data_IF_088782214474
#
_entry.id   IF_088782214474
#
_cell.length_a   1.000
_cell.length_b   1.000
_cell.length_c   1.000
_cell.angle_alpha   90.00
_cell.angle_beta   90.00
_cell.angle_gamma   90.00
#
_symmetry.space_group_name_H-M   'P 1'
#
loop_
_entity.id
_entity.type
_entity.pdbx_description
1 polymer ?
#
# COMPACT_ATOMS: atom_id res chain seq x y z
N UNK A 1 -26.44 58.05 38.37
CA UNK A 1 -27.31 57.82 39.51
C UNK A 1 -27.15 56.63 40.08
N UNK A 2 -26.51 56.59 41.40
CA UNK A 2 -25.94 55.14 42.06
C UNK A 2 -27.54 54.24 42.71
N UNK A 3 -27.43 53.05 43.16
CA UNK A 3 -28.10 52.62 44.23
C UNK A 3 -27.86 51.22 43.93
N UNK A 4 -26.38 50.19 44.67
CA UNK A 4 -26.57 49.98 46.06
C UNK A 4 -27.99 49.09 46.25
N UNK A 5 -28.24 48.02 45.99
CA UNK A 5 -29.53 47.05 46.61
C UNK A 5 -28.90 45.46 47.68
N UNK A 6 -28.44 45.67 48.17
CA UNK A 6 -28.19 44.59 49.49
C UNK A 6 -29.16 43.76 49.98
N UNK A 7 -29.10 42.48 49.52
CA UNK A 7 -30.13 41.29 49.92
C UNK A 7 -29.09 40.66 50.82
N UNK A 8 -29.73 40.35 52.00
CA UNK A 8 -28.78 39.65 52.75
C UNK A 8 -30.18 38.72 52.85
N UNK A 9 -29.98 37.39 52.31
CA UNK A 9 -30.68 36.49 53.21
C UNK A 9 -29.80 35.33 53.52
N UNK A 10 -30.32 34.68 55.00
CA UNK A 10 -29.41 33.93 56.23
C UNK A 10 -30.20 32.69 55.92
N UNK A 11 -29.13 31.63 56.01
CA UNK A 11 -29.73 30.51 56.21
C UNK A 11 -29.36 29.53 55.29
N UNK A 12 -28.18 28.79 55.49
CA UNK A 12 -27.38 27.22 54.92
C UNK A 12 -27.27 26.66 56.30
N UNK A 13 -27.83 25.71 56.16
CA UNK A 13 -27.54 24.60 57.30
C UNK A 13 -28.01 23.06 56.86
N UNK A 14 -27.42 22.48 55.82
CA UNK A 14 -27.58 20.87 55.46
C UNK A 14 -26.11 20.39 55.92
N UNK A 15 -25.86 19.57 57.12
CA UNK A 15 -24.81 18.61 57.33
C UNK A 15 -24.31 17.81 56.59
N UNK A 16 -23.38 17.59 55.77
CA UNK A 16 -22.61 16.78 56.36
C UNK A 16 -20.96 16.55 56.23
N UNK A 17 -20.06 16.13 56.84
CA UNK A 17 -19.17 15.71 56.97
C UNK A 17 -18.90 14.43 55.90
N UNK A 18 -17.96 14.14 55.27
CA UNK A 18 -16.96 13.20 54.54
C UNK A 18 -16.18 13.96 53.74
N UNK A 19 -14.52 13.40 54.44
CA UNK A 19 -13.76 14.11 54.00
C UNK A 19 -12.96 13.14 52.68
N UNK A 20 -12.32 13.99 52.50
CA UNK A 20 -11.13 13.92 51.42
C UNK A 20 -10.76 13.05 51.17
N UNK A 21 -10.59 11.80 50.44
CA UNK A 21 -9.65 10.76 50.00
C UNK A 21 -9.19 10.61 48.80
N UNK A 22 -8.18 10.76 47.97
CA UNK A 22 -7.76 10.55 46.68
C UNK A 22 -8.29 9.81 45.68
N UNK A 23 -8.06 10.08 44.29
CA UNK A 23 -8.46 9.68 43.41
C UNK A 23 -7.16 8.04 43.13
N UNK A 24 -8.17 7.16 42.67
CA UNK A 24 -6.86 6.15 43.06
C UNK A 24 -6.81 6.14 41.00
N UNK A 25 -5.24 6.63 41.09
CA UNK A 25 -4.92 6.77 39.44
C UNK A 25 -4.65 4.55 38.86
N UNK A 26 -5.45 5.02 38.08
CA UNK A 26 -5.40 3.91 37.24
C UNK A 26 -4.71 3.96 36.25
N UNK A 27 -2.78 3.27 37.00
CA UNK A 27 -1.64 2.98 36.19
C UNK A 27 -1.80 1.96 34.76
N UNK A 28 -1.60 2.88 33.87
CA UNK A 28 -1.78 3.07 32.67
C UNK A 28 -0.19 1.99 32.35
N UNK A 29 -0.17 0.41 32.79
CA UNK A 29 0.54 -0.17 32.77
C UNK A 29 0.19 -0.83 31.13
N UNK A 30 -0.10 0.58 30.17
CA UNK A 30 0.30 -0.50 29.06
C UNK A 30 1.99 -0.70 28.69
N UNK A 31 2.37 -1.86 28.92
CA UNK A 31 4.36 -2.49 28.29
C UNK A 31 3.78 -2.24 26.87
N UNK A 32 4.04 -1.28 26.40
CA UNK A 32 4.61 -1.29 24.84
C UNK A 32 4.99 -2.08 24.48
N UNK A 33 5.05 -3.37 23.38
CA UNK A 33 5.87 -4.15 23.18
C UNK A 33 6.96 -3.30 22.40
N UNK A 34 8.11 -3.62 22.88
CA UNK A 34 9.14 -2.93 22.32
C UNK A 34 9.28 -3.46 20.78
N UNK A 35 8.89 -2.68 19.85
CA UNK A 35 9.09 -2.61 18.55
C UNK A 35 10.25 -2.62 17.94
N UNK A 36 10.86 -4.40 18.31
CA UNK A 36 12.15 -4.24 17.54
C UNK A 36 12.22 -3.65 16.46
N UNK A 37 12.94 -2.84 16.44
CA UNK A 37 13.10 -2.19 15.17
C UNK A 37 13.83 -3.30 13.62
N UNK A 38 12.81 -3.56 13.04
CA UNK A 38 13.37 -4.87 12.45
C UNK A 38 13.59 -3.40 11.26
N UNK A 39 14.94 -2.94 11.17
CA UNK A 39 15.82 -2.11 10.02
C UNK A 39 15.01 -2.93 8.71
N UNK A 40 14.17 -2.56 8.01
CA UNK A 40 13.73 -3.04 6.74
C UNK A 40 14.93 -3.60 5.92
N UNK A 41 14.84 -4.72 5.76
CA UNK A 41 16.19 -5.57 5.06
C UNK A 41 15.67 -4.78 3.52
N UNK A 42 16.86 -3.81 3.02
CA UNK A 42 16.74 -3.21 1.22
C UNK A 42 16.85 -4.86 0.81
N UNK A 43 15.92 -5.06 -0.42
CA UNK A 43 15.98 -6.44 -0.68
C UNK A 43 16.87 -5.68 -1.98
N UNK A 44 17.90 -5.98 -1.93
CA UNK A 44 18.29 -5.93 -3.28
C UNK A 44 18.00 -6.56 -4.02
N UNK A 45 17.87 -6.19 -5.66
CA UNK A 45 17.32 -6.75 -6.16
C UNK A 45 18.52 -7.43 -6.73
N UNK A 46 18.35 -8.84 -6.71
CA UNK A 46 19.43 -9.43 -7.29
C UNK A 46 20.08 -9.81 -8.89
N UNK A 47 19.39 -9.27 -9.68
CA UNK A 47 19.38 -9.53 -10.96
C UNK A 47 19.44 -8.34 -11.63
N UNK A 48 19.49 -7.11 -11.37
CA UNK A 48 20.05 -6.22 -11.84
C UNK A 48 21.19 -5.50 -12.61
N UNK A 49 21.31 -5.40 -13.98
CA UNK A 49 20.07 -4.32 -14.84
C UNK A 49 19.24 -6.00 -15.15
N UNK A 50 17.64 -5.60 -15.29
CA UNK A 50 17.49 -6.67 -15.65
C UNK A 50 17.03 -6.68 -16.89
N UNK A 51 17.12 -7.70 -17.46
CA UNK A 51 17.86 -8.61 -19.05
C UNK A 51 16.13 -8.76 -19.62
N UNK A 52 16.36 -9.06 -20.79
CA UNK A 52 15.16 -9.33 -21.82
C UNK A 52 14.14 -10.67 -21.36
N UNK A 53 12.98 -10.50 -21.08
CA UNK A 53 11.72 -11.53 -21.12
C UNK A 53 10.99 -11.15 -20.20
N UNK A 54 10.38 -12.17 -19.86
CA UNK A 54 9.21 -11.98 -18.20
C UNK A 54 9.94 -12.35 -17.09
N UNK A 55 9.23 -11.32 -16.00
CA UNK A 55 9.78 -10.51 -14.94
C UNK A 55 8.44 -10.79 -14.16
N UNK A 56 8.51 -11.65 -13.01
CA UNK A 56 7.57 -11.63 -11.89
C UNK A 56 7.97 -11.27 -10.70
N UNK A 57 7.54 -10.31 -9.95
CA UNK A 57 7.83 -9.88 -8.73
C UNK A 57 6.96 -10.11 -7.69
N UNK A 58 6.56 -10.18 -6.46
CA UNK A 58 5.99 -10.44 -5.15
C UNK A 58 6.55 -10.04 -4.15
N UNK A 59 4.98 -8.93 -3.48
CA UNK A 59 5.30 -8.92 -2.03
C UNK A 59 5.74 -10.12 -1.08
N UNK A 60 5.11 -11.08 -1.69
CA UNK A 60 5.32 -12.60 -0.85
C UNK A 60 7.13 -13.38 -2.01
N UNK A 61 7.52 -13.97 -1.26
CA UNK A 61 8.65 -15.10 -1.98
C UNK A 61 8.03 -15.98 -3.01
N UNK A 62 6.84 -16.60 -2.24
CA UNK A 62 5.73 -17.74 -3.08
C UNK A 62 4.81 -17.19 -3.92
N UNK A 63 5.03 -17.94 -5.20
CA UNK A 63 3.66 -17.53 -6.13
C UNK A 63 2.34 -18.09 -5.32
N UNK A 64 1.44 -17.27 -5.94
CA UNK A 64 -0.20 -17.54 -5.65
C UNK A 64 -0.40 -17.39 -3.93
N UNK A 65 0.33 -16.82 -3.42
CA UNK A 65 -0.41 -16.46 -2.00
C UNK A 65 -1.45 -14.87 -1.88
N UNK A 66 -2.26 -15.76 -0.95
CA UNK A 66 -3.62 -14.95 -0.78
C UNK A 66 -3.14 -13.69 -0.43
N UNK A 67 -4.28 -12.67 -1.06
CA UNK A 67 -4.45 -11.37 -0.90
C UNK A 67 -2.63 -10.32 -0.62
N UNK A 68 -1.79 -11.23 -1.98
CA UNK A 68 -0.86 -10.32 -2.11
C UNK A 68 -0.46 -9.83 -3.46
N UNK A 69 0.15 -8.86 -3.48
CA UNK A 69 0.24 -8.16 -5.03
C UNK A 69 1.13 -8.74 -5.95
N UNK A 70 1.01 -9.07 -6.88
CA UNK A 70 2.30 -9.59 -7.99
C UNK A 70 2.33 -8.44 -8.95
N UNK A 71 3.57 -8.71 -9.53
CA UNK A 71 3.89 -7.63 -10.70
C UNK A 71 4.07 -8.38 -11.68
N UNK A 72 3.69 -8.32 -12.82
CA UNK A 72 4.38 -9.56 -13.75
C UNK A 72 4.45 -8.43 -15.48
N UNK A 73 5.66 -8.97 -15.64
CA UNK A 73 5.75 -7.93 -17.24
C UNK A 73 6.66 -8.56 -18.00
N UNK A 74 6.34 -8.89 -19.54
CA UNK A 74 7.64 -9.19 -20.50
C UNK A 74 8.07 -7.72 -20.79
N UNK A 75 9.62 -7.76 -20.56
CA UNK A 75 10.66 -6.71 -21.05
C UNK A 75 11.21 -6.87 -22.48
N UNK A 76 11.19 -5.73 -23.34
CA UNK A 76 11.53 -5.44 -24.29
C UNK A 76 12.31 -3.88 -24.75
N UNK A 77 13.96 -4.22 -24.67
CA UNK A 77 14.41 -3.47 -24.29
C UNK A 77 14.77 -2.80 -22.86
N UNK A 78 13.68 -1.54 -22.75
CA UNK A 78 13.47 -0.87 -21.66
C UNK A 78 11.94 -0.60 -21.31
N UNK A 79 11.29 -1.27 -22.81
CA UNK A 79 9.81 -0.97 -22.24
C UNK A 79 8.95 -2.14 -21.82
N UNK A 80 8.30 -2.41 -21.21
CA UNK A 80 7.38 -3.09 -20.75
C UNK A 80 5.75 -3.59 -21.00
N UNK A 81 4.96 -4.22 -21.10
CA UNK A 81 3.62 -4.66 -21.20
C UNK A 81 3.34 -5.75 -20.38
N UNK A 82 2.94 -5.79 -19.23
CA UNK A 82 2.06 -6.43 -18.05
C UNK A 82 1.41 -6.21 -17.20
N UNK A 83 1.48 -6.67 -16.29
CA UNK A 83 -0.08 -6.45 -15.04
C UNK A 83 0.19 -6.52 -13.47
N UNK A 84 -0.72 -5.72 -12.47
CA UNK A 84 -0.25 -6.00 -11.34
C UNK A 84 -1.79 -6.80 -10.87
N UNK A 85 -1.40 -7.88 -10.15
CA UNK A 85 -2.46 -8.79 -9.80
C UNK A 85 -2.48 -9.42 -8.26
N UNK A 86 -3.56 -9.73 -7.86
CA UNK A 86 -3.37 -10.60 -7.07
C UNK A 86 -4.11 -11.69 -7.33
N UNK A 87 -3.92 -13.29 -6.98
CA UNK A 87 -4.52 -14.38 -7.31
C UNK A 87 -5.89 -14.52 -6.89
N UNK A 88 -6.39 -15.37 -7.46
CA UNK A 88 -8.20 -15.44 -7.66
C UNK A 88 -8.74 -13.97 -7.44
N UNK A 89 -8.15 -12.87 -7.98
CA UNK A 89 -8.69 -11.60 -7.70
C UNK A 89 -8.55 -10.98 -9.76
N UNK A 90 -9.16 -9.92 -9.69
CA UNK A 90 -8.75 -9.02 -10.79
C UNK A 90 -7.37 -8.65 -11.01
N UNK A 91 -6.86 -8.38 -12.04
CA UNK A 91 -5.65 -7.74 -12.27
C UNK A 91 -5.54 -6.79 -13.21
N UNK A 92 -4.61 -5.94 -13.59
CA UNK A 92 -4.84 -4.46 -14.13
C UNK A 92 -3.71 -4.22 -14.87
N UNK A 93 -3.92 -4.09 -16.21
CA UNK A 93 -2.69 -4.06 -17.45
C UNK A 93 -2.50 -2.75 -17.14
N UNK A 94 -1.03 -3.17 -17.60
CA UNK A 94 -0.09 -2.04 -17.65
C UNK A 94 1.09 -1.68 -18.72
N UNK A 95 1.40 -0.79 -19.06
CA UNK A 95 2.66 -0.30 -20.19
C UNK A 95 3.49 0.79 -19.43
N UNK A 96 4.57 0.56 -20.13
CA UNK A 96 5.93 1.92 -19.51
C UNK A 96 7.15 1.07 -19.89
N UNK A 97 8.29 1.80 -18.92
CA UNK A 97 9.10 1.55 -19.21
C UNK A 97 10.32 1.56 -17.41
N UNK A 98 11.09 0.36 -18.13
CA UNK A 98 12.08 -0.08 -16.75
C UNK A 98 13.43 1.34 -16.86
N UNK A 99 13.35 1.42 -15.66
CA UNK A 99 14.46 3.03 -15.25
C UNK A 99 15.21 2.63 -13.91
N UNK A 100 16.23 2.90 -13.47
CA UNK A 100 17.15 2.48 -12.52
C UNK A 100 15.83 1.89 -11.21
N UNK A 101 16.16 0.55 -11.59
CA UNK A 101 14.62 -0.20 -10.57
C UNK A 101 13.62 0.06 -10.22
N UNK A 102 12.78 0.91 -11.41
CA UNK A 102 11.53 1.34 -10.75
C UNK A 102 11.05 0.91 -12.53
N UNK A 103 9.82 0.62 -11.60
CA UNK A 103 8.31 0.80 -13.22
C UNK A 103 8.22 1.98 -13.28
N UNK A 104 7.75 2.90 -14.42
CA UNK A 104 7.20 3.90 -14.60
C UNK A 104 6.03 3.41 -15.84
N UNK A 105 5.11 3.41 -15.56
CA UNK A 105 3.93 2.96 -15.68
C UNK A 105 2.32 3.34 -16.26
N UNK A 106 1.79 3.28 -17.52
CA UNK A 106 0.58 3.66 -17.48
C UNK A 106 -0.78 2.58 -17.19
N UNK A 107 -1.50 2.59 -16.28
CA UNK A 107 -2.63 1.80 -16.07
C UNK A 107 -4.05 2.61 -16.88
N UNK A 108 -4.96 1.81 -18.18
CA UNK A 108 -6.01 2.48 -18.23
C UNK A 108 -6.72 1.77 -18.02
N UNK A 109 -7.89 2.57 -17.40
CA UNK A 109 -9.00 2.37 -16.49
C UNK A 109 -10.18 2.16 -17.77
N UNK A 110 -10.38 1.09 -18.06
CA UNK A 110 -11.32 0.75 -18.66
C UNK A 110 -12.72 1.33 -18.77
N UNK A 111 -13.29 1.23 -17.68
CA UNK A 111 -14.59 2.43 -17.46
C UNK A 111 -14.79 3.92 -17.24
N UNK A 112 -13.37 4.18 -16.59
CA UNK A 112 -13.49 5.56 -16.44
C UNK A 112 -12.52 6.48 -17.58
N UNK A 113 -12.02 5.61 -19.14
CA UNK A 113 -11.14 6.45 -19.74
C UNK A 113 -10.52 7.26 -18.99
N UNK A 114 -9.82 7.06 -17.97
CA UNK A 114 -8.64 7.84 -17.40
C UNK A 114 -7.57 6.56 -17.13
N UNK A 115 -6.06 7.36 -17.45
CA UNK A 115 -4.81 6.85 -17.67
C UNK A 115 -4.27 7.03 -16.38
N UNK A 116 -3.99 6.29 -15.73
CA UNK A 116 -3.14 6.80 -14.07
C UNK A 116 -1.89 6.04 -14.29
N UNK A 117 -1.02 7.24 -14.25
CA UNK A 117 0.69 6.69 -14.23
C UNK A 117 1.12 6.39 -12.71
N UNK A 118 1.69 5.54 -12.69
CA UNK A 118 2.43 5.14 -11.15
C UNK A 118 4.01 4.61 -11.17
N UNK A 119 4.81 4.86 -10.32
CA UNK A 119 6.00 4.72 -10.52
C UNK A 119 5.90 3.41 -9.23
N UNK A 120 6.59 2.45 -9.56
CA UNK A 120 6.97 1.18 -8.84
C UNK A 120 8.65 1.03 -8.36
N UNK A 121 9.03 0.67 -7.55
CA UNK A 121 10.63 0.29 -6.83
C UNK A 121 10.25 -0.86 -6.66
N UNK A 122 11.14 -1.80 -7.57
CA UNK A 122 11.10 -3.29 -7.51
C UNK A 122 11.98 -3.55 -6.61
N UNK A 123 12.56 -3.03 -5.84
CA UNK A 123 13.45 -3.37 -4.68
C UNK A 123 12.60 -3.92 -3.60
N UNK A 124 11.00 -2.88 -3.25
CA UNK A 124 10.51 -3.64 -2.35
C UNK A 124 9.66 -5.10 -2.52
N UNK A 125 10.02 -5.58 -3.52
CA UNK A 125 9.66 -6.89 -4.20
C UNK A 125 10.77 -7.58 -4.14
N UNK A 126 10.11 -9.48 -3.93
CA UNK A 126 11.17 -10.32 -4.07
C UNK A 126 10.77 -10.90 -5.47
N UNK A 127 12.14 -11.03 -6.41
CA UNK A 127 12.14 -11.55 -7.90
C UNK A 127 11.78 -13.24 -7.76
N UNK A 128 10.41 -13.45 -8.86
CA UNK A 128 10.08 -15.02 -8.52
C UNK A 128 10.41 -15.57 -9.66
N UNK A 129 11.44 -16.71 -9.94
CA UNK A 129 11.43 -17.38 -11.17
C UNK A 129 10.06 -18.34 -11.86
N UNK A 130 9.72 -18.99 -10.62
CA UNK A 130 8.65 -19.92 -11.31
C UNK A 130 7.62 -19.26 -11.79
N UNK A 131 7.58 -19.06 -13.13
CA UNK A 131 6.75 -18.25 -14.20
C UNK A 131 5.30 -19.42 -14.43
N UNK A 132 4.22 -19.04 -13.86
CA UNK A 132 3.43 -20.61 -14.33
C UNK A 132 2.33 -20.41 -15.03
N UNK A 133 1.84 -21.15 -15.91
CA UNK A 133 0.93 -20.94 -17.44
C UNK A 133 -0.20 -19.68 -16.50
N UNK A 134 -0.64 -19.53 -15.69
CA UNK A 134 -1.74 -18.28 -15.51
C UNK A 134 -1.23 -16.61 -15.58
N UNK A 135 0.19 -17.02 -15.18
CA UNK A 135 1.02 -15.97 -15.23
C UNK A 135 1.10 -15.47 -17.12
N UNK A 136 1.63 -16.41 -17.77
CA UNK A 136 1.11 -16.50 -19.17
C UNK A 136 0.19 -15.96 -20.12
N UNK A 137 -1.04 -16.58 -19.38
CA UNK A 137 -1.81 -15.94 -19.61
C UNK A 137 -2.40 -14.63 -19.45
N UNK A 138 -1.89 -13.90 -18.31
CA UNK A 138 -2.34 -12.97 -17.94
C UNK A 138 -1.61 -11.77 -18.82
N UNK A 139 -0.39 -12.09 -19.40
CA UNK A 139 0.56 -11.46 -20.36
C UNK A 139 0.15 -11.73 -21.51
N UNK A 140 -0.63 -12.61 -22.35
CA UNK A 140 -1.21 -12.58 -23.41
C UNK A 140 -2.54 -11.36 -23.23
N UNK A 141 -3.29 -12.00 -22.43
CA UNK A 141 -4.48 -10.64 -22.10
C UNK A 141 -3.79 -8.96 -22.53
N UNK A 142 -3.09 -8.69 -21.62
CA UNK A 142 -2.26 -7.69 -21.84
C UNK A 142 -1.91 -6.66 -22.64
N UNK A 143 -1.14 -8.18 -23.33
CA UNK A 143 -0.93 -7.59 -24.82
C UNK A 143 -1.62 -7.08 -25.26
N UNK A 144 -2.55 -8.27 -26.02
CA UNK A 144 -3.86 -7.52 -26.80
C UNK A 144 -4.21 -6.21 -26.40
N UNK A 145 -4.48 -5.89 -25.37
CA UNK A 145 -5.31 -4.87 -24.75
C UNK A 145 -4.33 -3.55 -25.14
N UNK A 146 -2.91 -3.68 -24.70
CA UNK A 146 -1.80 -2.79 -25.27
C UNK A 146 -2.09 -2.45 -26.64
N UNK A 147 -2.07 -3.80 -27.66
CA UNK A 147 -2.28 -3.09 -28.86
C UNK A 147 -3.09 -2.84 -29.45
N UNK A 148 -5.03 -2.78 -28.49
CA UNK A 148 -5.90 -2.70 -28.52
C UNK A 148 -5.71 -0.73 -28.55
N UNK A 149 -5.12 -0.35 -27.41
CA UNK A 149 -4.70 0.95 -26.76
C UNK A 149 -4.25 1.95 -27.81
N UNK A 150 -3.37 1.06 -28.00
CA UNK A 150 -2.58 1.63 -29.65
C UNK A 150 -3.07 2.52 -30.51
N UNK A 151 -4.43 3.69 -30.08
CA UNK A 151 -4.02 4.56 -30.59
C UNK A 151 -2.86 4.93 -30.55
N UNK A 152 -2.27 5.41 -31.67
CA UNK A 152 -0.60 6.19 -31.54
C UNK A 152 0.30 5.21 -31.48
N UNK A 153 0.53 4.37 -32.56
CA UNK A 153 1.69 4.10 -33.00
C UNK A 153 2.49 4.52 -34.70
#
# INVERSE_FOLDING_TARGET
MRLVGVLLILGGLVTNLLGVQAQPSLNAEHRSPTLRSQAAVAISLPNYPLKEGIHLFGKAQRPGQFQTEYILFKMHHNRVVGAFFMPSSSFDCFSGTVEAKKLKVSVVATYEQQTYNHTVNLNQYHPIQDISNNDLRILDVCRVDAGNTALEY
#
